data_IF_053551163437
#
_entry.id   IF_053551163437
#
_cell.length_a   1.000
_cell.length_b   1.000
_cell.length_c   1.000
_cell.angle_alpha   90.00
_cell.angle_beta   90.00
_cell.angle_gamma   90.00
#
_symmetry.space_group_name_H-M   'P 1'
#
loop_
_entity.id
_entity.type
_entity.pdbx_description
1 polymer ?
#
# COMPACT_ATOMS: atom_id res chain seq x y z
N UNK A 1 -5.16 9.06 -11.89
CA UNK A 1 -5.53 8.18 -11.17
C UNK A 1 -4.13 7.10 -11.45
N UNK A 2 -3.42 6.60 -10.54
CA UNK A 2 -2.32 5.97 -10.38
C UNK A 2 -2.29 4.58 -11.48
N UNK A 3 -1.84 3.95 -12.09
CA UNK A 3 -2.10 2.81 -12.59
C UNK A 3 -1.58 1.59 -11.64
N UNK A 4 -1.48 0.23 -11.66
CA UNK A 4 -0.92 -0.71 -11.21
C UNK A 4 0.84 -0.67 -10.89
N UNK A 5 1.03 -0.28 -12.31
CA UNK A 5 2.36 -0.72 -12.74
C UNK A 5 2.84 0.96 -11.93
N UNK A 6 2.75 1.75 -11.89
CA UNK A 6 3.12 3.37 -11.59
C UNK A 6 3.13 3.13 -9.82
N UNK A 7 2.42 2.65 -9.16
CA UNK A 7 2.30 2.09 -8.00
C UNK A 7 3.20 0.88 -7.49
N UNK A 8 3.63 0.52 -8.00
CA UNK A 8 4.74 -0.75 -7.57
C UNK A 8 6.11 0.13 -7.83
N UNK A 9 6.26 1.00 -8.53
CA UNK A 9 7.42 1.97 -8.82
C UNK A 9 7.41 3.09 -7.31
N UNK A 10 6.52 3.02 -6.75
CA UNK A 10 6.39 4.14 -6.24
C UNK A 10 7.36 3.88 -4.63
N UNK A 11 8.39 4.29 -3.67
CA UNK A 11 8.77 4.04 -2.64
C UNK A 11 7.20 3.51 -1.80
N UNK A 12 7.37 3.05 -0.29
CA UNK A 12 5.88 3.01 0.24
C UNK A 12 5.73 3.84 1.41
N UNK A 13 6.71 5.11 1.45
CA UNK A 13 6.09 6.26 2.03
C UNK A 13 5.74 6.84 1.04
N UNK A 14 5.64 7.05 0.05
CA UNK A 14 4.67 7.96 -1.50
C UNK A 14 3.42 6.52 -1.56
N UNK A 15 3.34 5.37 -1.49
CA UNK A 15 2.18 4.76 -1.11
C UNK A 15 1.48 5.35 -0.50
N UNK A 16 1.95 4.75 0.92
CA UNK A 16 1.11 5.46 2.27
C UNK A 16 0.52 7.07 1.94
N UNK A 17 1.34 8.39 1.67
CA UNK A 17 0.96 9.53 1.21
C UNK A 17 -0.45 9.47 0.37
N UNK A 18 -0.32 8.22 -0.72
CA UNK A 18 -1.87 8.16 -1.85
C UNK A 18 -2.52 7.85 -1.19
N UNK A 19 -2.51 6.82 -0.20
CA UNK A 19 -3.75 6.21 0.45
C UNK A 19 -4.31 6.82 1.42
N UNK A 20 -3.29 7.95 2.41
CA UNK A 20 -3.95 9.35 3.47
C UNK A 20 -4.81 9.91 1.97
N UNK A 21 -4.41 10.56 0.67
CA UNK A 21 -5.07 11.33 0.03
C UNK A 21 -6.50 10.45 -0.56
N UNK A 22 -6.29 9.39 -0.97
CA UNK A 22 -7.79 8.69 -1.73
C UNK A 22 -8.45 8.45 -0.52
N UNK A 23 -8.05 8.40 0.85
CA UNK A 23 -8.73 8.37 1.99
C UNK A 23 -9.54 9.47 2.78
N UNK A 24 -8.91 10.76 2.73
CA UNK A 24 -9.36 12.36 2.59
C UNK A 24 -10.78 12.56 1.68
N UNK A 25 -10.50 11.99 0.79
CA UNK A 25 -11.36 12.30 -0.44
C UNK A 25 -12.07 11.81 -0.37
N UNK A 26 -12.58 10.29 -0.24
CA UNK A 26 -13.29 9.24 -0.11
C UNK A 26 -13.99 9.87 1.09
N UNK A 27 -13.41 10.40 2.05
CA UNK A 27 -14.47 11.04 3.32
C UNK A 27 -15.01 12.36 3.07
N UNK A 28 -14.68 12.97 2.31
CA UNK A 28 -15.26 13.84 1.48
C UNK A 28 -16.39 14.08 0.71
N UNK A 29 -16.51 12.82 0.01
CA UNK A 29 -17.43 12.45 -0.80
C UNK A 29 -18.62 12.21 0.36
N UNK A 30 -18.08 11.02 0.61
CA UNK A 30 -19.10 10.60 2.07
C UNK A 30 -19.78 11.19 2.54
N UNK A 31 -19.27 12.24 3.05
CA UNK A 31 -20.01 13.92 3.93
C UNK A 31 -20.85 14.20 2.56
N UNK A 32 -20.77 14.77 1.43
CA UNK A 32 -21.27 14.99 0.61
C UNK A 32 -22.09 14.15 -0.26
N UNK A 33 -22.71 13.18 -0.13
CA UNK A 33 -23.25 12.18 -1.08
C UNK A 33 -24.45 12.67 -1.42
N UNK A 34 -24.73 13.23 -2.98
CA UNK A 34 -25.96 13.94 -3.33
C UNK A 34 -26.17 13.36 -4.33
N UNK A 35 -26.85 11.71 -4.40
CA UNK A 35 -27.13 10.84 -5.49
C UNK A 35 -26.20 10.25 -6.33
N UNK A 36 -26.77 9.55 -7.05
CA UNK A 36 -25.30 8.62 -7.63
C UNK A 36 -24.24 8.48 -8.58
N UNK A 37 -24.16 9.56 -9.00
CA UNK A 37 -22.49 10.24 -10.03
C UNK A 37 -21.57 9.81 -8.09
N UNK A 38 -22.55 10.57 -7.08
CA UNK A 38 -21.13 10.34 -5.67
C UNK A 38 -20.59 9.16 -5.39
N UNK A 39 -22.01 8.39 -5.45
CA UNK A 39 -21.95 6.47 -4.76
C UNK A 39 -20.65 6.47 -5.88
N UNK A 40 -20.73 6.55 -7.36
CA UNK A 40 -19.87 6.01 -8.26
C UNK A 40 -18.48 6.53 -8.17
N UNK A 41 -18.16 7.74 -7.85
CA UNK A 41 -17.27 8.12 -7.28
C UNK A 41 -16.95 7.66 -6.05
N UNK A 42 -17.12 7.14 -4.74
CA UNK A 42 -16.70 6.68 -3.70
C UNK A 42 -16.33 5.42 -3.82
N UNK A 43 -17.58 4.24 -5.12
CA UNK A 43 -16.77 3.15 -5.15
C UNK A 43 -15.32 3.73 -6.12
N UNK A 44 -15.38 3.84 -7.30
CA UNK A 44 -14.09 4.15 -7.85
C UNK A 44 -12.71 4.55 -6.38
N UNK A 45 -13.33 5.22 -5.79
CA UNK A 45 -11.85 5.30 -4.71
C UNK A 45 -11.57 4.43 -3.62
N UNK A 46 -13.04 3.18 -3.12
CA UNK A 46 -12.89 2.44 -2.62
C UNK A 46 -11.89 1.33 -3.22
N UNK A 47 -12.29 1.18 -4.73
CA UNK A 47 -11.09 0.35 -5.23
C UNK A 47 -9.76 0.73 -5.25
N UNK A 48 -9.64 1.88 -5.70
CA UNK A 48 -8.19 2.70 -5.39
C UNK A 48 -7.48 2.30 -4.18
N UNK A 49 -7.99 2.61 -3.02
CA UNK A 49 -7.77 2.29 -1.94
C UNK A 49 -7.08 0.47 -1.74
N UNK A 50 -8.03 -0.23 -2.29
CA UNK A 50 -7.67 -1.30 -2.16
C UNK A 50 -6.65 -2.06 -3.20
N UNK A 51 -6.62 -1.24 -4.14
CA UNK A 51 -5.72 -1.47 -5.02
C UNK A 51 -4.02 -0.67 -4.55
N UNK A 52 -4.15 0.33 -3.98
CA UNK A 52 -2.95 0.63 -3.19
C UNK A 52 -2.39 0.29 -2.23
N UNK A 53 -3.33 -0.38 -1.18
CA UNK A 53 -2.95 -1.77 -0.17
C UNK A 53 -2.46 -2.78 -0.36
N UNK A 54 -2.74 -3.66 -2.04
CA UNK A 54 -2.37 -4.81 -2.26
C UNK A 54 -0.90 -4.56 -3.04
N UNK A 55 -0.84 -3.37 -3.69
CA UNK A 55 0.65 -2.94 -3.95
C UNK A 55 1.36 -2.67 -2.87
N UNK A 56 1.23 -2.04 -1.43
CA UNK A 56 1.70 -1.74 -0.87
C UNK A 56 2.06 -2.75 0.52
N UNK A 57 1.21 -4.58 0.60
CA UNK A 57 1.34 -5.52 0.84
C UNK A 57 2.88 -5.91 -0.36
N UNK A 58 2.01 -6.37 -1.52
CA UNK A 58 3.10 -6.80 -2.21
C UNK A 58 4.85 -6.48 -1.97
N UNK A 59 5.15 -5.07 -2.02
CA UNK A 59 6.21 -4.20 -2.00
C UNK A 59 6.52 -4.89 -0.33
N UNK A 60 5.93 -5.00 0.37
CA UNK A 60 6.28 -5.15 1.78
C UNK A 60 6.63 -6.47 2.27
N UNK A 61 6.28 -7.73 1.23
CA UNK A 61 6.62 -8.92 1.20
C UNK A 61 7.47 -8.97 0.35
N UNK A 62 7.37 -8.61 -0.73
CA UNK A 62 9.34 -8.13 -1.50
C UNK A 62 10.51 -8.09 -0.89
N UNK A 63 10.24 -7.15 0.19
CA UNK A 63 11.26 -6.56 0.80
C UNK A 63 11.72 -7.51 1.88
N UNK A 64 10.64 -8.20 2.52
CA UNK A 64 10.62 -9.30 3.52
C UNK A 64 11.58 -10.42 3.08
N UNK A 65 11.05 -10.57 2.17
CA UNK A 65 11.95 -12.01 1.52
C UNK A 65 13.08 -11.71 1.04
N UNK A 66 13.63 -10.20 0.63
CA UNK A 66 14.70 -9.99 0.37
C UNK A 66 15.82 -9.79 1.65
N UNK A 67 15.51 -9.63 2.84
CA UNK A 67 15.91 -8.94 3.92
C UNK A 67 16.32 -10.68 4.26
N UNK A 68 17.72 -10.78 4.42
CA UNK A 68 18.73 -11.76 4.12
C UNK A 68 18.40 -12.92 5.56
N UNK A 69 18.93 -13.90 5.34
CA UNK A 69 18.60 -14.51 6.75
C UNK A 69 19.97 -14.71 7.21
N UNK A 70 20.55 -13.34 7.80
CA UNK A 70 21.37 -13.43 8.43
C UNK A 70 21.73 -13.19 9.93
N UNK A 71 20.89 -14.60 10.32
CA UNK A 71 20.45 -15.18 11.98
C UNK A 71 21.22 -16.12 11.94
N UNK A 72 21.89 -17.17 11.46
CA UNK A 72 22.27 -18.12 12.01
C UNK A 72 23.44 -18.79 11.50
N UNK A 73 24.51 -18.22 11.58
CA UNK A 73 25.81 -19.28 11.03
C UNK A 73 27.06 -18.37 11.81
N UNK A 74 26.85 -17.95 13.47
CA UNK A 74 27.91 -17.96 14.06
C UNK A 74 27.87 -18.00 15.54
N UNK A 75 27.30 -19.26 16.08
CA UNK A 75 27.11 -19.87 17.26
C UNK A 75 27.90 -21.12 17.12
N UNK A 76 28.51 -21.50 16.01
CA UNK A 76 30.01 -22.67 15.97
C UNK A 76 30.90 -22.79 15.33
N UNK A 77 31.50 -21.99 16.50
CA UNK A 77 33.61 -21.54 16.25
C UNK A 77 33.65 -20.81 17.91
N UNK A 78 33.42 -20.82 19.09
CA UNK A 78 33.95 -20.67 20.28
C UNK A 78 33.48 -21.44 20.93
N UNK A 79 33.90 -22.59 21.68
CA UNK A 79 35.36 -23.00 22.34
C UNK A 79 35.53 -24.71 22.37
N UNK A 80 36.55 -24.83 21.79
CA UNK A 80 37.26 -25.84 22.34
C UNK A 80 37.94 -26.46 23.62
#
# INVERSE_FOLDING_TARGET
MLTTKELRQLPTKDLQAELETLSRDLMKIKMNIEGTSDRHKAESLRKQIARVKTVQREVQLEEATKAPAEKEVKEEKDSK
#
